data_IF_210443387581
#
_entry.id   IF_210443387581
#
_cell.length_a   1.000
_cell.length_b   1.000
_cell.length_c   1.000
_cell.angle_alpha   90.00
_cell.angle_beta   90.00
_cell.angle_gamma   90.00
#
_symmetry.space_group_name_H-M   'P 1'
#
loop_
_entity.id
_entity.type
_entity.pdbx_description
1 polymer ?
#
# COMPACT_ATOMS: atom_id res chain seq x y z
N UNK A 1 -2.35 -25.93 -19.62
CA UNK A 1 -2.39 -25.33 -17.92
C UNK A 1 -3.43 -23.97 -18.23
N UNK A 2 -5.01 -24.63 -17.80
CA UNK A 2 -5.85 -23.29 -17.63
C UNK A 2 -6.14 -22.90 -16.67
N UNK A 3 -6.05 -21.46 -16.28
CA UNK A 3 -5.72 -21.02 -15.11
C UNK A 3 -7.47 -20.54 -14.85
N UNK A 4 -8.01 -20.78 -13.82
CA UNK A 4 -9.74 -20.52 -13.79
C UNK A 4 -9.67 -19.29 -13.46
N UNK A 5 -10.03 -17.96 -14.20
CA UNK A 5 -10.20 -16.65 -13.66
C UNK A 5 -11.75 -16.37 -13.26
N UNK A 6 -11.71 -15.73 -11.72
CA UNK A 6 -12.57 -15.12 -11.36
C UNK A 6 -12.71 -13.49 -11.15
N UNK A 7 -13.94 -13.17 -11.40
CA UNK A 7 -13.50 -11.78 -11.50
C UNK A 7 -14.71 -11.57 -10.27
N UNK A 8 -14.37 -10.37 -9.37
CA UNK A 8 -15.00 -10.78 -8.39
C UNK A 8 -15.81 -8.70 -8.61
N UNK A 9 -16.88 -8.60 -7.82
CA UNK A 9 -17.38 -7.17 -8.15
C UNK A 9 -17.16 -6.10 -7.20
N UNK A 10 -16.96 -7.32 -5.63
CA UNK A 10 -16.77 -5.75 -4.15
C UNK A 10 -14.92 -6.11 -3.75
N UNK A 11 -14.62 -5.15 -3.54
CA UNK A 11 -13.26 -5.23 -2.70
C UNK A 11 -13.56 -6.42 -1.32
N UNK A 12 -14.40 -6.17 -0.30
CA UNK A 12 -15.23 -7.10 0.47
C UNK A 12 -14.74 -8.70 -0.24
N UNK A 13 -15.89 -9.02 -1.36
CA UNK A 13 -15.03 -10.39 -1.32
C UNK A 13 -13.74 -10.56 -2.17
N UNK A 14 -13.19 -10.00 -2.41
CA UNK A 14 -11.47 -9.95 -3.03
C UNK A 14 -10.62 -10.27 -1.96
N UNK A 15 -11.06 -9.62 -0.85
CA UNK A 15 -10.52 -9.43 0.62
C UNK A 15 -10.57 -11.16 1.14
N UNK A 16 -11.84 -11.51 1.18
CA UNK A 16 -12.35 -12.99 1.93
C UNK A 16 -11.69 -13.78 0.80
N UNK A 17 -11.42 -13.87 -0.11
CA UNK A 17 -10.93 -14.92 -1.15
C UNK A 17 -9.53 -14.87 -1.35
N UNK A 18 -8.94 -13.61 -1.17
CA UNK A 18 -7.60 -13.58 -1.33
C UNK A 18 -7.04 -14.07 -0.14
N UNK A 19 -7.67 -13.88 1.22
CA UNK A 19 -6.96 -14.44 2.30
C UNK A 19 -7.02 -15.71 2.63
N UNK A 20 -8.54 -16.46 2.15
CA UNK A 20 -8.70 -17.89 1.89
C UNK A 20 -7.60 -18.81 1.02
N UNK A 21 -7.23 -17.97 -0.10
CA UNK A 21 -6.16 -18.76 -1.05
C UNK A 21 -4.99 -18.58 -0.11
N UNK A 22 -4.20 -17.26 0.42
CA UNK A 22 -3.33 -17.41 0.80
C UNK A 22 -3.31 -18.57 2.52
N UNK A 23 -4.07 -18.70 3.04
CA UNK A 23 -4.19 -19.29 3.73
C UNK A 23 -3.77 -21.01 3.67
N UNK A 24 -4.49 -21.22 2.33
CA UNK A 24 -3.84 -22.47 2.06
C UNK A 24 -2.90 -22.80 1.54
N UNK A 25 -2.56 -22.14 1.01
CA UNK A 25 -1.03 -22.43 -0.03
C UNK A 25 -0.44 -20.35 0.36
N UNK A 26 0.70 -19.91 1.71
CA UNK A 26 1.24 -18.95 1.17
C UNK A 26 2.15 -19.41 0.59
N UNK A 27 3.01 -20.05 0.15
CA UNK A 27 4.48 -20.36 -0.53
C UNK A 27 3.93 -20.23 -1.76
N UNK A 28 2.80 -20.43 -2.23
CA UNK A 28 2.73 -20.19 -4.14
C UNK A 28 1.52 -19.10 -4.44
N UNK A 29 1.08 -18.74 -3.51
CA UNK A 29 0.12 -17.66 -3.04
C UNK A 29 0.86 -16.35 -3.81
N UNK A 30 0.93 -15.32 -5.20
CA UNK A 30 1.29 -14.12 -5.01
C UNK A 30 0.19 -13.23 -5.37
N UNK A 31 0.23 -11.89 -4.92
CA UNK A 31 -0.22 -10.84 -4.87
C UNK A 31 0.72 -9.82 -6.35
N UNK A 32 -0.72 -9.27 -6.71
CA UNK A 32 0.13 -8.33 -7.90
C UNK A 32 -1.31 -7.14 -8.02
N UNK A 33 -0.67 -5.77 -7.93
CA UNK A 33 -1.41 -4.62 -8.19
C UNK A 33 -0.86 -4.40 -9.38
N UNK A 34 -2.01 -4.09 -10.71
CA UNK A 34 -1.76 -3.05 -11.85
C UNK A 34 -2.11 -1.65 -12.14
N UNK A 35 -1.57 -0.41 -11.67
CA UNK A 35 -1.96 0.70 -12.05
C UNK A 35 -1.85 1.19 -13.12
N UNK A 36 -2.99 1.49 -14.16
CA UNK A 36 -2.96 2.13 -15.31
C UNK A 36 -3.44 3.84 -15.21
N UNK A 37 -2.51 4.68 -15.38
CA UNK A 37 -2.98 6.24 -15.26
C UNK A 37 -4.03 6.91 -16.28
N UNK A 38 -3.76 6.02 -17.52
CA UNK A 38 -4.44 6.66 -18.48
C UNK A 38 -6.19 6.82 -18.76
N UNK A 39 -6.28 5.42 -17.97
CA UNK A 39 -7.89 4.74 -18.07
C UNK A 39 -8.16 4.85 -16.20
N UNK A 40 -7.25 5.93 -15.44
CA UNK A 40 -7.52 5.95 -13.94
C UNK A 40 -7.81 4.84 -13.32
N UNK A 41 -7.20 3.81 -13.25
CA UNK A 41 -7.92 2.01 -13.36
C UNK A 41 -6.52 1.29 -12.38
N UNK A 42 -6.78 0.88 -11.47
CA UNK A 42 -6.17 -0.07 -11.02
C UNK A 42 -6.86 -1.72 -10.64
N UNK A 43 -5.99 -2.82 -11.58
CA UNK A 43 -6.48 -4.02 -11.17
C UNK A 43 -5.87 -4.75 -9.76
N UNK A 44 -6.70 -5.43 -9.00
CA UNK A 44 -5.84 -6.17 -8.20
C UNK A 44 -5.78 -8.01 -8.38
N UNK A 45 -4.76 -8.82 -7.96
CA UNK A 45 -5.21 -10.28 -8.82
C UNK A 45 -4.17 -10.87 -7.72
N UNK A 46 -4.71 -12.19 -7.01
CA UNK A 46 -4.13 -13.16 -6.28
C UNK A 46 -4.44 -14.24 -7.39
N UNK A 47 -3.25 -14.90 -7.18
CA UNK A 47 -3.18 -16.46 -7.86
C UNK A 47 -2.41 -17.11 -6.87
N UNK A 48 -2.51 -18.80 -6.97
CA UNK A 48 -2.26 -19.97 -6.49
C UNK A 48 -1.60 -20.59 -7.31
N UNK A 49 -1.64 -20.43 -8.38
CA UNK A 49 -1.16 -21.17 -9.88
C UNK A 49 -2.03 -22.15 -10.53
N UNK A 50 -3.32 -22.09 -9.83
CA UNK A 50 -4.80 -22.66 -10.27
C UNK A 50 -5.65 -21.99 -10.65
N UNK A 51 -5.76 -20.98 -9.93
CA UNK A 51 -6.98 -20.08 -10.19
C UNK A 51 -6.64 -18.34 -9.74
N UNK A 52 -6.91 -17.80 -10.29
CA UNK A 52 -7.03 -16.55 -10.31
C UNK A 52 -8.00 -15.65 -10.08
N UNK A 53 -7.97 -14.63 -9.00
CA UNK A 53 -8.77 -13.71 -8.64
C UNK A 53 -8.49 -12.26 -8.89
N UNK A 54 -9.43 -12.09 -9.66
CA UNK A 54 -9.29 -10.59 -10.30
C UNK A 54 -10.00 -9.40 -9.86
N UNK A 55 -9.70 -8.04 -9.12
CA UNK A 55 -10.90 -7.30 -8.78
C UNK A 55 -10.23 -5.65 -9.59
N UNK A 56 -11.12 -5.43 -10.16
CA UNK A 56 -10.93 -3.99 -10.73
C UNK A 56 -11.78 -2.90 -10.28
N UNK A 57 -11.28 -1.68 -10.10
CA UNK A 57 -11.56 -0.74 -9.43
C UNK A 57 -11.31 0.39 -10.29
N UNK A 58 -12.04 2.06 -10.14
CA UNK A 58 -11.91 3.05 -10.41
C UNK A 58 -12.18 3.97 -9.67
N UNK A 59 -12.61 3.84 -8.36
CA UNK A 59 -13.14 4.26 -7.17
C UNK A 59 -11.76 4.75 -6.63
N UNK A 60 -11.60 6.02 -6.15
CA UNK A 60 -10.57 6.71 -5.34
C UNK A 60 -10.79 6.08 -4.15
N UNK A 61 -11.97 5.85 -3.59
CA UNK A 61 -11.87 5.29 -2.13
C UNK A 61 -11.26 3.76 -1.70
N UNK A 62 -11.43 2.70 -2.97
CA UNK A 62 -10.93 1.80 -3.04
C UNK A 62 -9.64 1.89 -3.24
N UNK A 63 -8.65 2.85 -3.90
CA UNK A 63 -7.49 2.99 -3.80
C UNK A 63 -6.80 3.69 -2.62
N UNK A 64 -7.35 3.27 -1.58
CA UNK A 64 -7.00 3.97 -0.14
C UNK A 64 -6.98 2.87 0.51
N UNK A 65 -7.96 2.39 0.15
CA UNK A 65 -8.14 0.89 0.86
C UNK A 65 -7.36 -0.31 0.74
N UNK A 66 -6.97 -0.08 -0.78
CA UNK A 66 -5.97 -0.77 -1.43
C UNK A 66 -4.30 -0.54 -0.84
N UNK A 67 -3.66 0.68 -0.22
CA UNK A 67 -2.99 0.73 0.65
C UNK A 67 -2.74 0.23 1.75
N UNK A 68 -3.82 -0.12 2.80
CA UNK A 68 -3.56 -0.91 3.72
C UNK A 68 -4.16 -2.30 3.77
N UNK A 69 -4.61 -2.68 2.30
CA UNK A 69 -4.64 -4.23 1.90
C UNK A 69 -3.30 -5.32 1.88
N UNK A 70 -2.37 -4.39 1.13
CA UNK A 70 -1.10 -4.57 0.58
C UNK A 70 0.22 -4.32 1.98
N UNK A 71 0.11 -3.56 2.46
CA UNK A 71 0.22 -3.22 4.40
C UNK A 71 0.11 -5.33 4.19
N UNK A 72 -1.21 -5.22 4.99
CA UNK A 72 -1.92 -6.34 5.44
C UNK A 72 -1.14 -7.52 4.37
N UNK A 73 -1.50 -7.91 3.76
CA UNK A 73 -0.72 -8.59 2.71
C UNK A 73 0.87 -9.12 2.98
N UNK A 74 1.68 -7.34 2.88
CA UNK A 74 3.01 -8.05 3.26
C UNK A 74 3.35 -8.43 4.54
N UNK A 75 2.66 -7.95 5.87
CA UNK A 75 2.76 -8.48 7.26
C UNK A 75 2.16 -10.09 7.20
N UNK A 76 1.77 -10.47 6.98
CA UNK A 76 1.02 -12.01 5.94
C UNK A 76 1.97 -12.76 5.44
N UNK A 77 3.17 -11.84 5.16
CA UNK A 77 4.54 -12.58 4.53
C UNK A 77 5.65 -12.79 5.16
N UNK A 78 5.86 -11.65 5.72
CA UNK A 78 6.83 -11.46 7.23
C UNK A 78 7.27 -11.98 8.45
N UNK A 79 6.05 -12.33 8.97
CA UNK A 79 6.16 -12.96 10.28
C UNK A 79 6.14 -11.43 11.01
N UNK A 80 5.95 -9.99 10.60
CA UNK A 80 6.20 -9.44 11.03
C UNK A 80 5.45 -8.28 12.08
N UNK A 81 5.19 -8.52 13.15
CA UNK A 81 4.08 -8.30 13.75
C UNK A 81 3.59 -6.83 13.50
N UNK A 82 1.97 -6.67 13.05
CA UNK A 82 1.16 -5.22 12.67
C UNK A 82 1.78 -4.09 13.45
N UNK A 83 1.82 -4.38 14.95
CA UNK A 83 1.94 -3.37 15.70
C UNK A 83 3.84 -3.04 15.58
N UNK A 84 4.26 -3.77 15.01
CA UNK A 84 5.99 -3.45 14.80
C UNK A 84 5.93 -2.48 13.53
N UNK A 85 5.04 -2.89 12.55
CA UNK A 85 5.71 -2.10 11.46
C UNK A 85 4.97 -0.74 11.49
N UNK A 86 3.40 -0.59 12.30
CA UNK A 86 2.86 0.97 12.63
C UNK A 86 3.58 1.16 13.56
N UNK A 87 4.23 1.28 14.37
CA UNK A 87 5.48 1.84 15.32
C UNK A 87 6.65 2.38 14.14
N UNK A 88 6.89 1.46 13.17
CA UNK A 88 8.54 1.84 12.67
C UNK A 88 7.70 3.02 11.41
N UNK A 89 6.34 2.86 11.14
CA UNK A 89 5.68 3.82 10.35
C UNK A 89 5.42 5.59 10.47
N UNK A 90 5.05 5.20 12.29
CA UNK A 90 5.00 6.23 13.12
C UNK A 90 6.07 7.16 13.36
N UNK A 91 7.11 6.78 13.62
CA UNK A 91 8.19 6.65 13.89
C UNK A 91 9.33 7.49 12.80
N UNK A 92 9.00 7.02 11.33
CA UNK A 92 9.69 7.53 10.36
C UNK A 92 8.68 9.04 9.66
N UNK A 93 7.25 8.68 10.17
CA UNK A 93 6.73 10.11 10.20
C UNK A 93 7.22 11.57 10.82
N UNK A 94 6.95 10.93 12.12
CA UNK A 94 7.87 12.00 13.17
C UNK A 94 9.22 12.65 13.11
N UNK A 95 9.90 11.00 12.55
CA UNK A 95 11.78 12.00 11.84
C UNK A 95 11.30 13.07 10.70
N UNK A 96 10.17 12.42 9.11
CA UNK A 96 9.63 13.43 8.70
C UNK A 96 9.38 14.65 9.40
N UNK A 97 8.90 15.22 10.08
CA UNK A 97 8.03 15.67 10.49
C UNK A 97 9.07 17.10 11.19
N UNK A 98 9.84 16.32 11.87
CA UNK A 98 11.26 16.75 12.46
C UNK A 98 12.16 17.47 11.68
N UNK A 99 12.45 16.66 10.76
CA UNK A 99 13.25 17.37 9.46
C UNK A 99 12.83 18.67 8.28
N UNK A 100 11.27 18.14 8.32
CA UNK A 100 10.67 19.75 7.74
C UNK A 100 10.76 20.64 8.37
N UNK A 101 10.38 20.52 9.89
CA UNK A 101 10.56 21.88 10.96
C UNK A 101 11.79 22.64 10.79
N UNK A 102 12.79 21.76 10.90
CA UNK A 102 14.66 22.23 10.92
C UNK A 102 14.52 22.72 9.69
N UNK A 103 14.22 22.50 8.54
CA UNK A 103 14.51 22.91 7.35
C UNK A 103 13.68 24.22 7.32
N UNK A 104 12.57 24.46 7.60
CA UNK A 104 11.83 25.78 7.92
C UNK A 104 12.38 26.57 8.54
N UNK A 105 13.38 26.31 9.89
CA UNK A 105 13.61 27.34 10.74
C UNK A 105 15.18 27.47 9.77
N UNK A 106 16.01 26.79 9.35
CA UNK A 106 17.14 27.45 9.29
C UNK A 106 16.78 28.63 7.45
N UNK A 107 15.50 27.95 6.99
CA UNK A 107 15.37 29.36 5.84
C UNK A 107 14.95 30.21 6.57
N UNK A 108 13.90 30.59 7.56
CA UNK A 108 14.00 31.82 8.09
C UNK A 108 15.14 32.44 9.03
N UNK A 109 16.08 31.99 9.44
CA UNK A 109 17.09 32.58 10.08
C UNK A 109 17.82 33.00 8.72
N UNK A 110 18.01 32.27 8.02
CA UNK A 110 18.78 32.53 6.76
C UNK A 110 18.21 34.18 5.96
N UNK A 111 17.10 34.41 6.25
CA UNK A 111 16.50 35.15 5.83
C UNK A 111 16.32 36.64 6.22
N UNK A 112 16.52 36.53 8.15
CA UNK A 112 16.42 37.21 8.38
C UNK A 112 18.13 37.86 8.68
N UNK A 113 18.81 37.14 8.74
CA UNK A 113 19.94 37.63 8.41
C UNK A 113 20.63 38.04 7.24
N UNK A 114 20.14 37.86 6.11
CA UNK A 114 20.00 38.56 4.85
C UNK A 114 18.99 40.14 4.74
N UNK A 115 17.96 40.06 5.89
CA UNK A 115 17.53 41.75 6.01
C UNK A 115 18.35 42.75 6.88
N UNK A 116 19.62 42.07 7.79
CA UNK A 116 19.78 43.06 8.49
C UNK A 116 21.12 43.50 8.27
N UNK A 117 21.76 42.62 6.80
CA UNK A 117 22.73 43.13 6.16
C UNK A 117 22.47 44.26 4.85
N UNK A 118 21.50 44.63 5.25
CA UNK A 118 21.24 46.05 4.38
C UNK A 118 20.62 47.34 4.98
#
# INVERSE_FOLDING_TARGET
YFFSTMYVTTLDEFVVEAERLFTADPANTRYSIKFRHCDAQVVLKVTDNRTVISYKTKELSDVKLMEKLNNAFLHHFTEISPEAVAMELDERQKQQEKQQLAAQQKKQQQQQAQQQKK
#
